data_IF_503995491992
#
_entry.id   IF_503995491992
#
_cell.length_a   1.000
_cell.length_b   1.000
_cell.length_c   1.000
_cell.angle_alpha   90.00
_cell.angle_beta   90.00
_cell.angle_gamma   90.00
#
_symmetry.space_group_name_H-M   'P 1'
#
loop_
_entity.id
_entity.type
_entity.pdbx_description
1 polymer ?
#
# COMPACT_ATOMS: atom_id res chain seq x y z
N UNK A 1 16.80 101.70 29.62
CA UNK A 1 16.52 102.54 28.39
C UNK A 1 16.57 101.20 27.57
N UNK A 2 15.56 100.39 26.70
CA UNK A 2 15.26 100.05 25.52
C UNK A 2 16.34 98.02 26.04
N UNK A 3 15.46 97.09 25.12
CA UNK A 3 14.24 96.59 24.68
C UNK A 3 14.87 96.11 23.25
N UNK A 4 14.30 94.83 23.20
CA UNK A 4 14.03 93.96 21.92
C UNK A 4 15.00 93.14 21.62
N UNK A 5 15.17 91.72 21.88
CA UNK A 5 14.06 90.63 21.16
C UNK A 5 14.46 90.26 19.23
N UNK A 6 14.71 88.87 18.85
CA UNK A 6 14.53 88.05 17.74
C UNK A 6 15.66 88.19 16.89
N UNK A 7 16.19 87.46 16.57
CA UNK A 7 16.04 86.46 15.60
C UNK A 7 17.06 85.34 15.31
N UNK A 8 16.49 83.77 14.41
CA UNK A 8 17.66 82.95 14.02
C UNK A 8 17.95 82.89 12.70
N UNK A 9 19.16 82.18 12.07
CA UNK A 9 18.38 81.50 11.40
C UNK A 9 18.40 79.75 11.40
N UNK A 10 17.50 78.68 11.57
CA UNK A 10 17.60 77.52 11.23
C UNK A 10 18.54 77.22 9.76
N UNK A 11 19.78 76.61 9.94
CA UNK A 11 19.80 75.95 8.23
C UNK A 11 19.36 74.05 8.83
N UNK A 12 18.81 74.37 7.28
CA UNK A 12 17.95 72.39 7.34
C UNK A 12 19.39 71.80 6.95
N UNK A 13 19.82 71.03 7.54
CA UNK A 13 20.84 69.78 6.75
C UNK A 13 19.85 68.26 6.73
N UNK A 14 18.87 67.92 6.03
CA UNK A 14 18.37 66.95 5.41
C UNK A 14 19.03 65.63 6.03
N UNK A 15 18.30 64.69 6.51
CA UNK A 15 18.24 63.38 5.95
C UNK A 15 18.45 62.01 6.64
N UNK A 16 17.74 61.33 7.37
CA UNK A 16 18.27 59.95 7.90
C UNK A 16 18.20 59.78 9.02
N UNK A 17 16.56 59.48 8.58
CA UNK A 17 15.59 58.10 9.74
C UNK A 17 16.25 56.83 9.14
N UNK A 18 17.25 56.14 10.09
CA UNK A 18 17.62 54.76 9.27
C UNK A 18 16.75 53.96 9.99
N UNK A 19 15.79 53.49 9.46
CA UNK A 19 14.02 52.90 9.82
C UNK A 19 15.29 51.05 9.55
N UNK A 20 15.49 51.00 10.61
CA UNK A 20 16.34 49.31 10.77
C UNK A 20 15.07 48.18 10.54
N UNK A 21 15.45 47.44 9.05
CA UNK A 21 14.20 46.61 8.91
C UNK A 21 14.51 45.81 9.56
N UNK A 22 13.87 44.64 10.75
CA UNK A 22 14.14 43.94 11.01
C UNK A 22 13.86 42.69 9.66
N UNK A 23 14.47 41.86 9.13
CA UNK A 23 14.02 41.21 8.36
C UNK A 23 14.10 39.96 9.27
N UNK A 24 12.11 39.56 9.25
CA UNK A 24 12.00 38.18 9.53
C UNK A 24 12.29 37.31 8.89
N UNK A 25 12.25 36.87 8.87
CA UNK A 25 12.96 35.13 7.76
C UNK A 25 12.57 34.44 8.54
N UNK A 26 11.03 34.09 7.98
CA UNK A 26 10.26 32.87 8.05
C UNK A 26 10.54 31.64 7.81
N UNK A 27 11.28 30.71 8.40
CA UNK A 27 11.68 29.72 7.70
C UNK A 27 9.77 28.74 7.65
N UNK A 28 9.96 28.12 6.70
CA UNK A 28 9.14 27.10 6.20
C UNK A 28 9.46 25.98 6.85
N UNK A 29 8.84 25.37 7.48
CA UNK A 29 9.51 24.05 7.80
C UNK A 29 8.68 22.80 6.94
N UNK A 30 8.82 22.14 6.42
CA UNK A 30 8.69 21.25 5.21
C UNK A 30 8.49 19.97 6.28
N UNK A 31 7.48 19.74 6.99
CA UNK A 31 7.31 18.89 8.19
C UNK A 31 6.81 17.80 7.06
N UNK A 32 7.80 16.59 6.91
CA UNK A 32 7.78 15.12 6.41
C UNK A 32 6.52 14.44 7.10
N UNK A 33 5.54 14.06 6.31
CA UNK A 33 4.48 13.28 6.53
C UNK A 33 4.90 12.33 7.11
N UNK A 34 5.13 11.42 7.94
CA UNK A 34 5.75 10.31 9.20
C UNK A 34 4.59 8.84 8.39
N UNK A 35 5.00 8.38 7.19
CA UNK A 35 4.23 7.16 6.92
C UNK A 35 3.79 6.49 8.22
N UNK A 36 2.56 6.28 8.10
CA UNK A 36 1.38 5.58 8.97
C UNK A 36 1.99 3.80 9.07
N UNK A 37 2.01 3.17 9.87
CA UNK A 37 2.04 2.14 10.19
C UNK A 37 1.87 1.02 9.12
N UNK A 38 2.40 0.11 8.61
CA UNK A 38 1.79 -0.40 7.66
C UNK A 38 0.74 -1.84 7.68
N UNK A 39 -0.05 -1.98 7.63
CA UNK A 39 -1.28 -3.00 7.73
C UNK A 39 -0.43 -3.98 7.06
N UNK A 40 0.20 -5.21 7.11
CA UNK A 40 0.87 -6.55 7.17
C UNK A 40 0.16 -7.45 6.66
N UNK A 41 0.65 -8.17 5.73
CA UNK A 41 0.11 -9.97 5.87
C UNK A 41 1.51 -10.34 6.37
N UNK A 42 1.31 -11.65 6.76
CA UNK A 42 2.44 -12.65 7.41
C UNK A 42 2.60 -13.75 5.97
N UNK A 43 3.98 -13.61 6.19
CA UNK A 43 5.02 -14.99 5.05
C UNK A 43 3.93 -14.55 3.55
N UNK A 44 3.67 -13.38 3.13
CA UNK A 44 3.49 -13.25 1.76
C UNK A 44 4.00 -14.15 0.69
N UNK A 45 4.97 -14.86 0.80
CA UNK A 45 6.16 -15.40 -0.32
C UNK A 45 5.85 -16.97 0.67
N UNK A 46 5.69 -17.64 1.16
CA UNK A 46 4.93 -19.24 2.04
C UNK A 46 6.10 -19.66 2.25
N UNK A 47 7.32 -18.67 2.27
CA UNK A 47 8.58 -19.51 3.26
C UNK A 47 8.49 -20.29 4.02
N UNK A 48 8.07 -19.29 5.11
CA UNK A 48 7.81 -19.78 6.25
C UNK A 48 7.08 -21.20 6.39
N UNK A 49 5.55 -20.84 5.85
CA UNK A 49 4.65 -22.12 5.42
C UNK A 49 5.40 -23.35 4.44
N UNK A 50 6.30 -23.28 3.87
CA UNK A 50 7.02 -23.72 2.90
C UNK A 50 8.16 -25.00 4.02
N UNK A 51 9.12 -24.15 4.52
CA UNK A 51 10.00 -24.78 5.31
C UNK A 51 9.42 -25.88 6.40
N UNK A 52 8.20 -25.29 7.27
CA UNK A 52 7.51 -25.96 8.05
C UNK A 52 7.09 -27.18 8.05
N UNK A 53 6.87 -27.49 6.49
CA UNK A 53 6.17 -28.86 5.70
C UNK A 53 7.31 -29.85 5.67
N UNK A 54 6.56 -30.88 5.80
CA UNK A 54 7.73 -32.67 5.83
C UNK A 54 7.97 -32.27 4.36
N UNK A 55 7.50 -31.83 3.55
CA UNK A 55 7.59 -32.33 1.93
C UNK A 55 8.76 -31.73 0.95
N UNK A 56 9.24 -32.56 0.68
CA UNK A 56 10.12 -31.95 -0.36
C UNK A 56 9.82 -31.71 -2.30
N UNK A 57 8.22 -31.54 -1.81
CA UNK A 57 7.64 -31.40 -3.17
C UNK A 57 6.01 -30.34 -3.10
N UNK A 58 5.18 -30.81 -2.33
CA UNK A 58 3.77 -30.23 -1.93
C UNK A 58 3.08 -30.63 -0.92
N UNK A 59 2.48 -29.88 -0.44
CA UNK A 59 1.08 -30.10 0.87
C UNK A 59 -0.11 -29.22 0.47
N UNK A 60 -1.04 -30.16 1.18
CA UNK A 60 -2.62 -29.13 1.10
C UNK A 60 -2.67 -28.82 2.53
N UNK A 61 -3.53 -27.52 2.42
CA UNK A 61 -4.22 -27.53 4.53
C UNK A 61 -5.25 -27.68 5.13
N UNK A 62 -5.82 -27.74 4.23
CA UNK A 62 -7.46 -28.65 4.31
C UNK A 62 -7.58 -29.46 2.89
N UNK A 63 -8.02 -30.60 3.21
CA UNK A 63 -8.79 -31.69 1.78
C UNK A 63 -9.71 -31.25 1.07
N UNK A 64 -9.02 -31.31 -0.04
CA UNK A 64 -10.29 -32.54 -0.61
C UNK A 64 -9.54 -34.24 -1.29
N UNK A 65 -8.37 -34.68 -0.90
CA UNK A 65 -7.44 -35.21 -1.34
C UNK A 65 -7.09 -36.40 -0.45
N UNK A 66 -7.67 -37.74 0.05
CA UNK A 66 -6.97 -38.57 0.87
C UNK A 66 -5.64 -38.97 0.17
N UNK A 67 -4.77 -39.24 1.03
CA UNK A 67 -3.43 -39.60 0.62
C UNK A 67 -2.54 -38.56 0.12
N UNK A 68 -2.84 -36.91 -0.01
CA UNK A 68 -1.73 -36.02 0.00
C UNK A 68 -1.20 -35.69 0.81
N UNK A 69 -0.07 -35.17 1.29
CA UNK A 69 0.73 -34.71 2.04
C UNK A 69 -0.12 -33.49 2.73
N UNK A 70 -0.12 -32.86 4.29
CA UNK A 70 -0.76 -32.23 4.65
C UNK A 70 0.52 -31.21 5.18
N UNK A 71 0.28 -29.90 4.52
CA UNK A 71 0.37 -28.53 5.59
C UNK A 71 0.91 -28.57 7.10
N UNK A 72 1.82 -28.24 7.67
CA UNK A 72 1.80 -27.61 9.24
C UNK A 72 0.76 -26.75 9.20
N UNK A 73 0.29 -25.81 10.10
CA UNK A 73 -0.48 -24.97 10.51
C UNK A 73 0.16 -23.52 10.50
N UNK A 74 -0.50 -22.76 9.39
CA UNK A 74 0.08 -21.38 9.44
C UNK A 74 -1.14 -20.05 9.31
N UNK A 75 -0.22 -19.06 9.44
CA UNK A 75 -1.01 -17.92 8.98
C UNK A 75 -2.22 -18.51 7.57
N UNK A 76 -1.47 -18.76 6.22
CA UNK A 76 -2.28 -18.94 5.29
C UNK A 76 -2.33 -20.37 5.58
N UNK A 77 -4.23 -20.62 5.02
CA UNK A 77 -5.29 -21.51 5.48
C UNK A 77 -6.33 -21.55 4.06
N UNK A 78 -7.04 -22.22 4.26
CA UNK A 78 -8.01 -23.25 3.37
C UNK A 78 -8.00 -24.13 2.71
N UNK A 79 -8.42 -24.21 1.54
CA UNK A 79 -8.22 -26.14 0.85
C UNK A 79 -7.33 -26.14 -0.12
N UNK A 80 -6.50 -25.25 -0.20
CA UNK A 80 -5.46 -24.91 -0.71
C UNK A 80 -3.92 -25.34 -0.16
N UNK A 81 -2.86 -25.17 -0.54
CA UNK A 81 -1.10 -25.69 -0.47
C UNK A 81 -0.56 -24.86 -0.67
N UNK A 82 0.31 -25.20 -0.29
CA UNK A 82 2.39 -25.13 -0.59
C UNK A 82 2.73 -25.61 -1.56
N UNK A 83 3.88 -25.71 -1.99
CA UNK A 83 4.37 -26.03 -3.36
C UNK A 83 5.99 -25.85 -3.37
N UNK A 84 6.96 -26.77 -3.38
CA UNK A 84 8.65 -26.02 -3.97
C UNK A 84 8.50 -25.95 -5.23
N UNK A 85 9.45 -24.56 -5.74
CA UNK A 85 9.13 -24.44 -7.05
C UNK A 85 10.16 -25.44 -8.05
N UNK A 86 10.46 -26.29 -7.62
CA UNK A 86 11.07 -27.46 -8.10
C UNK A 86 10.53 -28.79 -8.33
N UNK A 87 9.44 -28.73 -7.67
CA UNK A 87 8.06 -30.14 -7.61
C UNK A 87 7.98 -30.33 -8.49
N UNK A 88 8.68 -31.83 -8.80
CA UNK A 88 8.42 -32.17 -10.56
C UNK A 88 7.13 -32.29 -10.86
N UNK A 89 5.82 -33.24 -9.91
CA UNK A 89 4.42 -33.37 -10.85
C UNK A 89 3.94 -32.01 -11.42
N UNK A 90 4.32 -30.86 -11.05
CA UNK A 90 3.77 -29.37 -11.18
C UNK A 90 4.24 -28.70 -12.24
N UNK A 91 5.08 -28.96 -13.47
CA UNK A 91 5.08 -28.26 -14.54
C UNK A 91 5.68 -26.59 -14.09
N UNK A 92 6.71 -26.34 -13.15
CA UNK A 92 7.07 -25.39 -12.08
C UNK A 92 7.01 -24.43 -13.34
N UNK A 93 7.21 -23.12 -12.87
CA UNK A 93 7.92 -21.81 -12.92
C UNK A 93 8.65 -21.60 -11.96
N UNK A 94 9.59 -21.09 -11.64
CA UNK A 94 10.46 -20.67 -10.67
C UNK A 94 10.04 -19.74 -10.12
N UNK A 95 10.33 -20.23 -8.55
CA UNK A 95 9.62 -18.95 -7.31
C UNK A 95 10.08 -17.75 -7.95
N UNK A 96 8.94 -16.60 -7.94
CA UNK A 96 9.55 -15.14 -7.95
C UNK A 96 10.42 -14.71 -6.84
N UNK A 97 9.87 -14.89 -5.65
CA UNK A 97 10.11 -14.96 -3.98
C UNK A 97 10.84 -16.74 -3.52
N UNK A 98 12.07 -16.21 -2.74
CA UNK A 98 12.27 -17.47 -2.44
C UNK A 98 12.62 -18.96 -3.07
N UNK A 99 11.93 -19.91 -2.12
CA UNK A 99 12.04 -21.76 -3.23
C UNK A 99 10.48 -22.28 -3.33
N UNK A 100 9.65 -21.16 -2.69
CA UNK A 100 7.93 -21.64 -2.21
C UNK A 100 6.90 -20.83 -2.78
N UNK A 101 5.99 -21.35 -3.00
CA UNK A 101 4.77 -20.60 -3.37
C UNK A 101 3.57 -21.50 -2.96
N UNK A 102 2.56 -20.61 -2.89
CA UNK A 102 0.96 -21.07 -2.85
C UNK A 102 1.04 -21.54 -3.96
N UNK A 103 -0.33 -22.62 -3.80
CA UNK A 103 -0.96 -23.18 -5.02
C UNK A 103 -2.87 -22.45 -5.37
N UNK A 104 -3.79 -22.03 -5.88
CA UNK A 104 -5.34 -22.38 -5.83
C UNK A 104 -5.29 -23.44 -6.85
N UNK A 105 -6.29 -24.39 -6.79
CA UNK A 105 -6.47 -25.44 -7.32
C UNK A 105 -7.83 -25.57 -7.53
N UNK A 106 -8.60 -26.04 -8.68
CA UNK A 106 -9.79 -26.03 -8.73
C UNK A 106 -10.46 -25.25 -8.23
N UNK A 107 -10.99 -25.54 -7.19
CA UNK A 107 -12.19 -24.61 -6.84
C UNK A 107 -11.78 -23.74 -4.90
N UNK A 108 -10.27 -24.57 -4.94
CA UNK A 108 -9.67 -24.38 -3.64
C UNK A 108 -9.57 -22.67 -3.30
N UNK A 109 -9.14 -23.15 -1.81
CA UNK A 109 -9.79 -21.23 -1.45
C UNK A 109 -8.21 -21.33 -0.66
N UNK A 110 -7.59 -20.18 -0.36
CA UNK A 110 -6.41 -19.77 0.06
C UNK A 110 -6.30 -18.19 0.79
N UNK A 111 -6.12 -18.37 2.21
CA UNK A 111 -7.01 -17.08 3.05
C UNK A 111 -5.57 -16.92 4.11
N UNK A 112 -6.14 -15.60 4.26
CA UNK A 112 -4.99 -15.05 5.63
C UNK A 112 -5.92 -14.10 6.41
N UNK A 113 -6.29 -13.67 7.34
CA UNK A 113 -6.85 -12.86 8.11
C UNK A 113 -5.44 -11.94 8.52
N UNK A 114 -5.87 -10.94 8.73
CA UNK A 114 -5.03 -9.59 9.14
C UNK A 114 -5.79 -8.06 10.04
N UNK A 115 -5.27 -7.53 10.84
CA UNK A 115 -6.20 -6.81 11.67
C UNK A 115 -5.56 -4.43 11.01
N UNK A 116 -6.44 -4.39 10.37
CA UNK A 116 -6.07 -3.17 9.93
C UNK A 116 -5.75 -2.62 11.55
N UNK A 117 -4.26 -2.01 10.85
CA UNK A 117 -3.73 -0.71 12.06
C UNK A 117 -4.01 0.73 12.26
N UNK A 118 -4.41 1.20 11.21
CA UNK A 118 -4.59 2.19 10.81
C UNK A 118 -6.34 2.75 9.66
N UNK A 119 -6.95 3.50 9.42
CA UNK A 119 -8.42 3.79 8.69
C UNK A 119 -7.08 4.66 7.24
N UNK A 120 -7.06 4.01 6.20
CA UNK A 120 -6.48 3.84 5.17
C UNK A 120 -6.81 2.92 4.28
N UNK A 121 -6.37 3.98 2.92
CA UNK A 121 -6.65 2.78 1.48
C UNK A 121 -5.39 2.25 1.56
N UNK A 122 -5.97 1.37 1.27
CA UNK A 122 -4.77 0.28 0.86
C UNK A 122 -5.23 -0.54 -0.52
N UNK A 123 -3.85 -0.92 -1.16
CA UNK A 123 -3.99 -1.86 -2.25
C UNK A 123 -3.01 -3.19 -2.11
N UNK A 124 -3.90 -3.96 -2.39
CA UNK A 124 -3.32 -5.74 -2.52
C UNK A 124 -2.46 -5.62 -4.03
N UNK A 125 -0.64 -6.17 -4.19
CA UNK A 125 -0.21 -7.29 -5.25
C UNK A 125 0.31 -8.38 -4.23
N UNK A 126 0.20 -8.80 -5.51
CA UNK A 126 0.84 -10.17 -5.43
C UNK A 126 1.13 -10.66 -7.13
N UNK A 127 1.79 -12.22 -7.02
CA UNK A 127 2.49 -12.57 -8.38
C UNK A 127 1.31 -13.95 -8.61
N UNK A 128 1.17 -14.11 -10.11
CA UNK A 128 0.38 -15.20 -10.03
C UNK A 128 1.30 -15.69 -11.66
N UNK A 129 1.51 -17.19 -11.82
CA UNK A 129 1.51 -17.96 -12.80
C UNK A 129 0.38 -19.60 -12.67
N UNK A 130 0.44 -19.94 -13.91
CA UNK A 130 -0.09 -21.38 -14.22
C UNK A 130 0.63 -22.47 -14.01
N UNK A 131 0.16 -23.57 -13.16
CA UNK A 131 0.96 -25.13 -13.90
C UNK A 131 0.63 -25.01 -15.28
N UNK A 132 2.12 -25.28 -15.91
CA UNK A 132 2.39 -25.28 -17.38
C UNK A 132 2.45 -26.92 -17.74
N UNK A 133 2.34 -28.06 -17.28
CA UNK A 133 2.38 -29.53 -17.46
C UNK A 133 0.75 -29.73 -17.87
N UNK A 134 -0.07 -29.22 -16.87
CA UNK A 134 -1.68 -29.48 -16.98
C UNK A 134 -2.50 -28.80 -16.18
N UNK A 135 -3.51 -28.74 -17.53
CA UNK A 135 -5.20 -27.94 -17.22
C UNK A 135 -4.60 -26.56 -17.88
N UNK A 136 -3.81 -26.03 -17.88
CA UNK A 136 -4.09 -24.98 -18.62
C UNK A 136 -4.37 -23.55 -17.68
N UNK A 137 -4.46 -22.69 -17.46
CA UNK A 137 -4.62 -21.14 -16.91
C UNK A 137 -5.81 -21.05 -16.22
N UNK A 138 -5.63 -21.51 -14.53
CA UNK A 138 -6.81 -20.96 -13.78
C UNK A 138 -7.06 -19.38 -13.99
N UNK A 139 -8.67 -19.24 -13.44
CA UNK A 139 -9.25 -18.30 -13.06
C UNK A 139 -9.63 -18.62 -11.69
N UNK A 140 -9.37 -17.40 -11.02
CA UNK A 140 -9.86 -17.48 -9.49
C UNK A 140 -10.18 -15.47 -9.98
N UNK A 141 -10.96 -15.94 -8.45
CA UNK A 141 -11.55 -14.16 -7.71
C UNK A 141 -10.57 -13.84 -6.12
N UNK A 142 -10.77 -12.83 -6.00
CA UNK A 142 -9.88 -12.61 -5.13
C UNK A 142 -10.41 -11.06 -4.38
N UNK A 143 -10.80 -11.78 -3.07
CA UNK A 143 -12.16 -11.00 -2.39
C UNK A 143 -11.58 -10.44 -0.41
N UNK A 144 -11.80 -9.46 0.21
CA UNK A 144 -11.75 -9.38 1.36
C UNK A 144 -13.04 -9.26 1.94
N UNK A 145 -13.34 -10.15 3.34
CA UNK A 145 -14.48 -9.72 3.94
C UNK A 145 -13.79 -9.30 5.32
N UNK A 146 -14.69 -8.13 6.00
CA UNK A 146 -14.33 -8.26 7.27
C UNK A 146 -15.49 -6.94 7.81
N UNK A 147 -15.48 -7.13 9.44
CA UNK A 147 -16.85 -6.19 9.96
C UNK A 147 -18.27 -6.77 9.19
N UNK A 148 -19.00 -5.77 8.45
CA UNK A 148 -20.15 -6.38 7.97
C UNK A 148 -20.38 -6.30 6.51
N UNK A 149 -19.08 -6.13 5.89
CA UNK A 149 -18.88 -6.18 4.15
C UNK A 149 -17.57 -7.28 3.44
N UNK A 150 -17.99 -7.44 2.19
CA UNK A 150 -17.52 -8.31 1.44
C UNK A 150 -16.98 -6.80 0.39
N UNK A 151 -15.84 -6.92 0.24
CA UNK A 151 -14.80 -6.50 -1.11
C UNK A 151 -14.66 -7.11 -2.02
N UNK A 152 -15.16 -7.34 -3.37
CA UNK A 152 -14.38 -7.75 -4.40
C UNK A 152 -13.12 -6.97 -5.18
N UNK A 153 -12.09 -7.30 -5.07
CA UNK A 153 -11.26 -7.22 -5.66
C UNK A 153 -10.98 -7.50 -7.32
N UNK A 154 -11.82 -8.69 -7.94
CA UNK A 154 -12.01 -8.84 -9.18
C UNK A 154 -11.91 -10.12 -9.38
N UNK A 155 -11.89 -10.24 -10.49
CA UNK A 155 -11.63 -11.94 -11.50
C UNK A 155 -10.11 -11.83 -12.24
N UNK A 156 -9.74 -12.98 -11.49
CA UNK A 156 -7.94 -12.59 -12.68
C UNK A 156 -7.91 -14.30 -13.56
N UNK A 157 -7.26 -13.95 -14.09
CA UNK A 157 -6.33 -15.58 -15.20
C UNK A 157 -5.45 -15.75 -14.91
N UNK A 158 -4.97 -16.60 -14.49
CA UNK A 158 -3.20 -16.71 -13.77
C UNK A 158 -2.48 -16.21 -14.91
N UNK A 159 -1.47 -15.87 -15.07
CA UNK A 159 -0.05 -15.68 -15.75
C UNK A 159 0.62 -17.04 -16.55
N UNK A 160 0.34 -17.12 -17.85
CA UNK A 160 1.16 -18.11 -18.45
C UNK A 160 2.51 -18.65 -18.50
N UNK A 161 3.06 -19.68 -18.49
CA UNK A 161 4.48 -19.80 -18.31
C UNK A 161 5.42 -19.28 -17.07
N UNK A 162 4.98 -17.74 -16.98
CA UNK A 162 6.01 -17.11 -15.90
C UNK A 162 4.65 -16.23 -14.64
N UNK A 163 5.29 -15.99 -13.84
CA UNK A 163 4.96 -15.05 -12.73
C UNK A 163 4.53 -13.70 -13.50
N UNK A 164 3.40 -13.45 -13.53
CA UNK A 164 2.52 -11.64 -13.78
C UNK A 164 2.57 -11.15 -12.25
N UNK A 165 3.11 -10.56 -12.54
CA UNK A 165 2.23 -9.06 -11.23
C UNK A 165 1.26 -8.54 -11.19
N UNK A 166 0.08 -8.55 -10.34
CA UNK A 166 -0.99 -8.38 -10.02
C UNK A 166 -1.36 -6.99 -9.17
N UNK A 167 -1.95 -6.26 -9.26
CA UNK A 167 -2.56 -4.78 -8.11
C UNK A 167 -4.12 -5.11 -7.70
N UNK A 168 -4.18 -4.94 -7.21
CA UNK A 168 -6.08 -4.99 -7.12
C UNK A 168 -5.90 -2.81 -7.00
N UNK A 169 -7.61 -2.99 -7.70
CA UNK A 169 -8.36 -1.90 -7.06
C UNK A 169 -8.04 -1.31 -5.61
N UNK A 170 -7.63 0.20 -5.58
CA UNK A 170 -7.45 0.15 -3.98
C UNK A 170 -9.18 0.34 -3.17
N UNK A 171 -8.61 -0.21 -1.67
CA UNK A 171 -10.08 -0.53 -0.54
C UNK A 171 -9.27 0.15 0.81
N UNK A 172 -10.87 1.15 1.09
CA UNK A 172 -10.66 0.90 2.46
C UNK A 172 -10.34 -0.05 3.47
N UNK A 173 -9.59 0.17 4.36
CA UNK A 173 -9.39 -0.57 5.38
C UNK A 173 -9.91 0.55 6.68
N UNK A 174 -10.50 -0.15 7.47
CA UNK A 174 -10.78 0.75 9.16
C UNK A 174 -10.05 0.07 10.30
N UNK A 175 -9.57 1.04 11.02
CA UNK A 175 -8.55 0.64 11.85
C UNK A 175 -9.43 -0.20 12.76
N UNK A 176 -8.43 -1.37 13.68
CA UNK A 176 -9.09 -2.19 14.51
C UNK A 176 -9.84 -3.26 13.67
N UNK A 177 -10.66 -3.19 12.35
CA UNK A 177 -11.27 -4.12 12.09
C UNK A 177 -10.57 -5.22 11.54
N UNK A 178 -10.85 -6.97 11.71
CA UNK A 178 -10.05 -7.68 10.84
C UNK A 178 -11.11 -8.39 9.89
N UNK A 179 -10.13 -8.55 8.91
CA UNK A 179 -10.25 -8.52 7.24
C UNK A 179 -9.60 -9.99 6.82
N UNK A 180 -10.85 -10.73 6.39
CA UNK A 180 -9.61 -12.34 5.56
C UNK A 180 -9.84 -11.73 4.14
N UNK A 181 -8.40 -11.71 3.87
CA UNK A 181 -8.18 -12.00 2.67
C UNK A 181 -8.39 -13.59 1.93
N UNK A 182 -8.82 -13.67 0.91
CA UNK A 182 -9.27 -14.69 0.28
C UNK A 182 -9.00 -14.72 -1.23
N UNK A 183 -7.93 -15.91 -2.17
CA UNK A 183 -8.05 -16.05 -3.13
C UNK A 183 -8.82 -17.36 -3.35
N UNK A 184 -10.15 -17.08 -4.48
CA UNK A 184 -10.78 -18.57 -4.75
C UNK A 184 -10.59 -19.11 -6.25
N UNK A 185 -10.50 -20.14 -6.28
CA UNK A 185 -10.11 -20.57 -7.67
C UNK A 185 -11.68 -21.49 -8.33
N UNK A 186 -11.94 -20.68 -9.72
CA UNK A 186 -13.34 -20.87 -10.32
C UNK A 186 -13.79 -21.70 -11.42
N UNK A 187 -11.96 -22.98 -11.65
CA UNK A 187 -12.27 -23.83 -12.54
C UNK A 187 -12.69 -24.76 -11.67
N UNK A 188 -14.02 -25.99 -11.95
CA UNK A 188 -14.00 -27.22 -11.82
C UNK A 188 -12.45 -28.26 -12.03
N UNK A 189 -12.40 -28.19 -12.92
CA UNK A 189 -11.75 -28.46 -13.87
C UNK A 189 -10.07 -28.81 -12.34
N UNK A 190 -8.70 -29.60 -13.18
CA UNK A 190 -8.03 -29.55 -13.05
C UNK A 190 -7.08 -28.77 -13.41
N UNK A 191 -7.01 -27.29 -12.94
CA UNK A 191 -6.49 -26.15 -12.94
C UNK A 191 -5.91 -25.44 -11.87
N UNK A 192 -4.79 -25.20 -12.24
CA UNK A 192 -4.18 -24.76 -10.73
C UNK A 192 -3.53 -23.07 -11.27
N UNK A 193 -3.18 -22.28 -10.25
CA UNK A 193 -2.39 -20.77 -10.48
C UNK A 193 -1.80 -20.99 -8.92
N UNK A 194 -0.44 -20.34 -9.48
CA UNK A 194 0.39 -20.06 -8.40
C UNK A 194 0.26 -18.82 -8.29
N UNK A 195 0.61 -18.76 -6.41
CA UNK A 195 0.39 -17.22 -6.01
C UNK A 195 1.74 -17.18 -4.93
N UNK A 196 2.29 -16.10 -5.28
CA UNK A 196 3.32 -15.55 -4.59
C UNK A 196 3.36 -13.74 -4.45
N UNK A 197 4.83 -13.98 -3.35
CA UNK A 197 4.52 -12.30 -2.79
C UNK A 197 3.00 -11.71 -2.42
N UNK A 198 2.52 -12.17 -1.65
CA UNK A 198 1.16 -11.68 -1.37
C UNK A 198 1.46 -10.72 -0.62
N UNK A 199 1.58 -8.77 -0.51
CA UNK A 199 1.61 -7.92 -0.08
C UNK A 199 0.67 -6.48 0.09
N UNK A 200 0.30 -6.13 0.65
CA UNK A 200 -0.47 -4.70 1.41
C UNK A 200 0.41 -3.55 1.42
N UNK A 201 -0.19 -2.69 0.44
CA UNK A 201 0.33 -1.17 0.70
C UNK A 201 -0.65 0.09 0.58
N UNK A 202 0.17 0.56 1.21
CA UNK A 202 -1.01 2.10 1.65
C UNK A 202 -0.67 2.90 0.79
N UNK A 203 -1.90 3.49 0.12
CA UNK A 203 -2.10 3.99 -0.99
C UNK A 203 -1.47 6.03 -0.28
N UNK A 204 -0.94 6.21 -0.96
CA UNK A 204 -0.58 7.78 -0.33
C UNK A 204 -1.68 8.56 -0.12
N UNK A 205 -2.51 9.26 0.44
CA UNK A 205 -3.76 10.37 -0.02
C UNK A 205 -2.47 11.22 -0.98
N UNK A 206 -3.55 11.26 -1.95
CA UNK A 206 -2.56 12.74 -2.84
C UNK A 206 -2.02 13.72 -2.40
N UNK A 207 -1.33 13.96 -2.57
CA UNK A 207 -0.64 15.28 -2.44
C UNK A 207 -1.49 16.16 -2.56
N UNK A 208 -2.43 16.26 -3.26
CA UNK A 208 -3.42 17.02 -3.84
C UNK A 208 -4.11 18.01 -2.85
N UNK A 209 -4.79 17.51 -1.79
CA UNK A 209 -4.76 17.95 -0.58
C UNK A 209 -3.91 19.06 -0.15
N UNK A 210 -2.67 18.01 0.57
CA UNK A 210 -1.65 19.18 0.64
C UNK A 210 -1.25 20.71 -0.40
N UNK A 211 -1.36 20.28 -1.64
CA UNK A 211 -0.81 21.04 -2.54
C UNK A 211 -2.23 21.91 -2.69
N UNK A 212 -3.26 21.81 -2.34
CA UNK A 212 -4.58 22.54 -2.58
C UNK A 212 -4.43 23.84 -1.29
N UNK A 213 -4.44 22.99 -0.16
CA UNK A 213 -4.17 23.95 0.57
C UNK A 213 -2.89 25.10 0.76
N UNK A 214 -1.89 24.16 0.24
CA UNK A 214 -0.93 25.68 -0.06
C UNK A 214 -1.12 26.46 -0.92
N UNK A 215 -1.50 25.72 -1.68
CA UNK A 215 -2.26 26.55 -3.34
C UNK A 215 -2.90 27.79 -2.88
N UNK A 216 -3.69 27.40 -1.99
CA UNK A 216 -4.72 28.69 -1.43
C UNK A 216 -4.53 29.54 -0.19
N UNK A 217 -3.26 28.62 0.62
CA UNK A 217 -2.31 29.65 1.40
C UNK A 217 -1.33 30.95 0.53
N UNK A 218 -1.11 30.43 -0.17
CA UNK A 218 -0.07 31.45 -1.20
C UNK A 218 -0.87 32.42 -1.53
N UNK A 219 -2.22 31.81 -1.96
CA UNK A 219 -3.13 33.20 -2.82
C UNK A 219 -4.07 34.38 -1.70
N UNK A 220 -3.95 33.82 -0.82
CA UNK A 220 -4.46 34.12 0.21
C UNK A 220 -3.45 35.21 1.36
N UNK A 221 -2.26 34.84 1.32
CA UNK A 221 -0.88 35.43 1.50
C UNK A 221 -0.30 36.98 0.94
N UNK A 222 -1.00 36.11 -0.46
CA UNK A 222 -0.39 37.00 -1.95
C UNK A 222 -1.66 38.80 -1.88
N UNK A 223 -2.65 38.16 -1.74
CA UNK A 223 -4.04 38.87 -1.61
C UNK A 223 -3.72 39.88 -0.16
N UNK A 224 -3.42 39.47 1.02
CA UNK A 224 -3.15 40.44 2.10
C UNK A 224 -1.85 41.35 2.03
N UNK A 225 -0.98 41.11 1.61
CA UNK A 225 -0.05 41.75 0.99
C UNK A 225 -0.22 43.08 0.06
N UNK A 226 -1.06 42.93 -0.87
CA UNK A 226 -1.47 44.16 -1.53
C UNK A 226 -2.26 44.87 -0.86
N UNK A 227 -3.07 44.70 -0.07
CA UNK A 227 -4.28 45.39 1.14
C UNK A 227 -3.23 46.28 1.94
N UNK A 228 -1.98 45.93 2.53
CA UNK A 228 -1.05 46.48 3.39
C UNK A 228 -0.18 47.57 2.36
N UNK A 229 -0.22 47.74 0.93
CA UNK A 229 0.42 49.15 -0.04
C UNK A 229 -0.34 50.19 -0.48
N UNK A 230 -1.75 49.88 -0.39
CA UNK A 230 -2.39 50.56 -0.36
C UNK A 230 -3.48 52.01 0.99
N UNK A 231 -2.53 51.98 2.30
CA UNK A 231 -3.26 52.53 3.57
C UNK A 231 -1.38 53.70 3.62
N UNK A 232 -0.73 54.40 2.17
CA UNK A 232 0.00 55.08 2.67
C UNK A 232 -0.28 56.24 1.69
#
# INVERSE_FOLDING_TARGET
>A
MARQLHDFPCVLLRGGCSVKFIQILSAVALTASTAASATTLIDGSFETKGASTPVTDYCYDTFPAAGNPQCAPSAWTGTSGVIISNSGPWGNTAAADGNYYAFVQGLSTLSQSFTATATSSLTLSWLDANRTNNGGQQSYTVSISGGASTIDLGTYTSGFGSFVARTSSPFLAVSGTTYTLTFTGLSAEDRTSFIDGVALAAVPEPATWGLMIVGFGMVGFAARRRRTSVAA
#
